data_IF_990451333853
#
_entry.id   IF_990451333853
#
_cell.length_a   1.000
_cell.length_b   1.000
_cell.length_c   1.000
_cell.angle_alpha   90.00
_cell.angle_beta   90.00
_cell.angle_gamma   90.00
#
_symmetry.space_group_name_H-M   'P 1'
#
loop_
_entity.id
_entity.type
_entity.pdbx_description
1 polymer ?
#
# COMPACT_ATOMS: atom_id res chain seq x y z
N UNK A 1 -1.51 -15.29 24.27
CA UNK A 1 -2.47 -14.68 24.58
C UNK A 1 -2.71 -14.06 23.80
N UNK A 2 -3.85 -13.49 23.39
CA UNK A 2 -4.39 -12.11 22.61
C UNK A 2 -3.73 -11.15 23.22
N UNK A 3 -3.34 -10.19 22.21
CA UNK A 3 -2.44 -8.93 22.88
C UNK A 3 -3.73 -7.81 22.35
N UNK A 4 -4.63 -8.37 21.13
CA UNK A 4 -5.61 -7.11 20.71
C UNK A 4 -6.82 -8.26 20.16
N UNK A 5 -7.60 -7.59 20.47
CA UNK A 5 -9.08 -8.50 19.61
C UNK A 5 -9.94 -7.90 18.98
N UNK A 6 -10.58 -7.54 17.92
CA UNK A 6 -11.86 -7.28 17.42
C UNK A 6 -12.83 -8.07 17.05
N UNK A 7 -13.99 -7.73 17.62
CA UNK A 7 -15.28 -8.57 17.43
C UNK A 7 -16.32 -7.76 16.67
N UNK A 8 -16.58 -8.24 15.47
CA UNK A 8 -18.14 -8.02 14.79
C UNK A 8 -17.82 -6.35 14.69
N UNK A 9 -16.42 -5.81 13.53
CA UNK A 9 -16.04 -4.52 14.10
C UNK A 9 -16.75 -3.69 12.61
N UNK A 10 -17.63 -2.90 12.36
CA UNK A 10 -17.96 -2.09 11.16
C UNK A 10 -17.41 -0.72 10.92
N UNK A 11 -17.33 -0.50 9.98
CA UNK A 11 -16.53 0.67 9.44
C UNK A 11 -17.15 0.68 7.74
N UNK A 12 -17.87 2.55 7.33
CA UNK A 12 -18.13 2.38 6.66
C UNK A 12 -17.84 3.76 5.98
N UNK A 13 -17.44 4.07 4.64
CA UNK A 13 -17.23 5.66 3.86
C UNK A 13 -18.01 5.76 3.22
N UNK A 14 -19.18 6.59 3.27
CA UNK A 14 -20.03 6.80 2.88
C UNK A 14 -21.15 5.70 2.39
N UNK A 15 -21.27 5.01 0.89
CA UNK A 15 -22.17 4.08 0.42
C UNK A 15 -21.36 3.25 0.66
N UNK A 16 -19.75 2.61 0.85
CA UNK A 16 -18.53 1.90 0.78
C UNK A 16 -18.47 0.99 2.28
N UNK A 17 -18.87 0.11 2.46
CA UNK A 17 -18.34 -1.15 3.83
C UNK A 17 -17.08 -1.17 3.77
N UNK A 18 -16.34 -0.43 4.47
CA UNK A 18 -14.88 -1.60 4.95
C UNK A 18 -14.44 -2.42 5.62
N UNK A 19 -15.62 -2.43 6.44
CA UNK A 19 -15.37 -3.17 7.45
C UNK A 19 -17.22 -3.90 7.69
N UNK A 20 -17.51 -5.18 7.71
CA UNK A 20 -18.63 -5.93 7.64
C UNK A 20 -19.19 -6.67 8.42
N UNK A 21 -18.73 -6.47 9.77
CA UNK A 21 -18.94 -7.60 10.92
C UNK A 21 -17.35 -8.52 11.30
N UNK A 22 -16.75 -7.35 10.90
CA UNK A 22 -15.44 -8.45 10.71
C UNK A 22 -14.46 -8.51 12.32
N UNK A 23 -13.75 -10.16 12.41
CA UNK A 23 -13.15 -10.55 13.60
C UNK A 23 -11.66 -10.63 13.32
N UNK A 24 -10.74 -10.10 14.12
CA UNK A 24 -9.58 -9.90 14.16
C UNK A 24 -8.57 -10.27 15.52
N UNK A 25 -7.78 -11.09 15.90
CA UNK A 25 -7.30 -11.43 17.13
C UNK A 25 -5.46 -11.33 16.69
N UNK A 26 -4.63 -10.68 17.37
CA UNK A 26 -3.05 -10.32 17.17
C UNK A 26 -2.78 -11.11 18.69
N UNK A 27 -2.51 -12.17 18.40
CA UNK A 27 -1.14 -12.63 19.48
C UNK A 27 0.30 -12.10 19.52
N UNK A 28 0.78 -12.77 20.67
CA UNK A 28 2.66 -12.20 21.00
C UNK A 28 3.34 -12.72 19.90
N UNK A 29 4.32 -11.70 19.67
CA UNK A 29 5.29 -12.38 18.56
C UNK A 29 4.53 -13.03 17.36
N UNK A 30 3.79 -12.63 17.02
CA UNK A 30 3.10 -12.84 15.16
C UNK A 30 3.51 -11.13 14.83
N UNK A 31 3.81 -11.48 13.31
CA UNK A 31 4.32 -10.63 12.17
C UNK A 31 3.07 -11.08 11.40
N UNK A 32 1.64 -10.30 11.09
CA UNK A 32 0.30 -10.37 10.18
C UNK A 32 1.24 -9.12 9.07
N UNK A 33 0.99 -9.86 7.79
CA UNK A 33 0.92 -9.10 6.46
C UNK A 33 -0.31 -9.00 6.49
N UNK A 34 -1.13 -7.72 6.22
CA UNK A 34 -2.45 -7.35 5.62
C UNK A 34 -2.27 -6.57 4.85
N UNK A 35 -2.69 -7.81 3.64
CA UNK A 35 -2.98 -7.38 2.40
C UNK A 35 -4.42 -7.00 1.60
N UNK A 36 -4.84 -6.93 0.59
CA UNK A 36 -6.13 -6.15 0.45
C UNK A 36 -5.43 -5.23 -0.73
N UNK A 37 -6.78 -5.54 -1.97
CA UNK A 37 -6.68 -4.38 -3.04
C UNK A 37 -6.82 -2.96 -1.99
N UNK A 38 -6.22 -1.70 -3.31
CA UNK A 38 -5.89 -0.53 -2.58
C UNK A 38 -7.49 0.28 -3.07
N UNK A 39 -7.99 0.76 -1.39
CA UNK A 39 -9.03 1.49 -1.39
C UNK A 39 -10.34 0.73 -0.62
N UNK A 40 -9.64 -0.44 0.38
CA UNK A 40 -10.30 -1.61 0.57
C UNK A 40 -11.03 -1.56 2.14
N UNK A 41 -9.76 -0.49 2.50
CA UNK A 41 -9.82 -0.08 4.55
C UNK A 41 -8.90 -0.29 5.30
N UNK A 42 -7.31 -1.06 4.64
CA UNK A 42 -6.75 -1.72 5.24
C UNK A 42 -5.83 -0.46 5.97
N UNK A 43 -5.64 0.02 5.36
CA UNK A 43 -4.51 1.81 6.75
C UNK A 43 -6.09 1.98 7.30
N UNK A 44 -7.31 2.03 7.10
CA UNK A 44 -8.72 2.58 8.25
C UNK A 44 -8.61 1.62 9.34
N UNK A 45 -8.35 0.39 9.19
CA UNK A 45 -8.09 -1.04 9.92
C UNK A 45 -6.85 -0.76 11.25
N UNK A 46 -5.75 -0.47 10.02
CA UNK A 46 -4.47 -0.27 10.63
C UNK A 46 -4.52 0.46 11.93
N UNK A 47 -5.51 1.59 11.36
CA UNK A 47 -5.01 3.06 12.43
C UNK A 47 -6.90 2.54 13.35
N UNK A 48 -7.30 1.97 13.11
CA UNK A 48 -8.37 1.42 14.37
C UNK A 48 -7.43 0.38 15.30
N UNK A 49 -7.00 -0.62 15.07
CA UNK A 49 -5.93 -1.59 15.52
C UNK A 49 -5.09 -0.57 16.66
N UNK A 50 -4.71 0.68 16.10
CA UNK A 50 -3.49 0.89 17.07
C UNK A 50 -4.48 2.41 17.91
N UNK A 51 -5.34 2.42 17.96
CA UNK A 51 -6.74 3.49 18.17
C UNK A 51 -6.30 4.75 18.15
N UNK A 52 -6.18 4.98 16.60
CA UNK A 52 -5.81 6.26 16.48
C UNK A 52 -7.56 6.66 15.69
N UNK A 53 -8.32 5.37 14.75
CA UNK A 53 -9.00 5.58 14.60
C UNK A 53 -10.61 4.93 15.18
N UNK A 54 -12.05 5.49 15.11
CA UNK A 54 -12.86 4.36 15.85
C UNK A 54 -13.99 3.94 15.07
N UNK A 55 -14.08 2.83 15.33
CA UNK A 55 -15.01 1.70 14.68
C UNK A 55 -16.74 2.62 14.94
N UNK A 56 -17.57 2.75 13.63
CA UNK A 56 -18.68 2.97 13.53
C UNK A 56 -19.48 1.82 14.22
N UNK A 57 -19.33 0.23 14.80
CA UNK A 57 -19.86 -0.56 15.33
C UNK A 57 -19.02 -1.77 15.76
N UNK A 58 -18.91 -2.18 16.61
CA UNK A 58 -18.72 -3.82 17.26
C UNK A 58 -17.39 -3.16 18.75
N UNK A 59 -16.64 -3.71 18.75
CA UNK A 59 -15.92 -3.77 19.97
C UNK A 59 -14.27 -4.11 19.87
N UNK A 60 -13.59 -3.45 20.18
CA UNK A 60 -12.25 -3.60 20.20
C UNK A 60 -11.20 -3.46 21.39
N UNK A 61 -10.49 -4.43 21.98
CA UNK A 61 -9.87 -5.00 23.36
C UNK A 61 -8.57 -5.15 23.05
N UNK A 62 -7.89 -4.11 24.22
CA UNK A 62 -6.25 -4.80 24.83
C UNK A 62 -5.87 -5.22 25.52
N UNK A 63 -5.15 -5.68 25.61
CA UNK A 63 -3.83 -6.31 26.76
C UNK A 63 -3.95 -4.52 27.79
N UNK A 64 -4.32 -5.21 29.28
CA UNK A 64 -3.78 -3.88 29.49
C UNK A 64 -2.48 -3.71 29.95
N UNK A 65 -1.96 -2.62 29.81
CA UNK A 65 -0.97 -2.03 29.74
C UNK A 65 0.24 -2.38 28.24
N UNK A 66 -0.49 -2.27 27.02
CA UNK A 66 -0.44 -2.45 26.22
C UNK A 66 0.52 -1.44 25.40
N UNK A 67 1.77 -1.53 24.83
CA UNK A 67 2.36 -0.45 24.11
C UNK A 67 2.77 -0.60 22.65
N UNK A 68 2.03 0.54 22.35
CA UNK A 68 1.78 0.29 20.70
C UNK A 68 2.31 1.85 19.86
N UNK A 69 3.33 1.28 18.82
CA UNK A 69 3.53 2.30 17.93
C UNK A 69 2.91 2.43 16.38
N UNK A 70 2.65 3.71 15.66
CA UNK A 70 2.19 3.54 14.33
C UNK A 70 2.60 3.87 13.65
N UNK A 71 3.85 3.85 12.45
CA UNK A 71 4.69 4.64 11.20
C UNK A 71 3.61 4.43 10.12
N UNK A 72 3.04 5.92 10.47
CA UNK A 72 2.16 6.34 8.59
C UNK A 72 3.17 6.04 7.69
N UNK A 73 2.07 5.68 6.28
CA UNK A 73 2.63 6.03 5.31
C UNK A 73 3.56 6.84 4.55
N UNK A 74 3.27 8.20 4.96
CA UNK A 74 4.49 9.49 4.87
C UNK A 74 4.11 10.01 6.32
N UNK A 75 5.35 9.91 6.91
CA UNK A 75 5.50 10.25 7.98
C UNK A 75 5.56 11.92 8.09
N UNK A 76 5.31 13.22 8.76
CA UNK A 76 4.84 14.17 8.78
C UNK A 76 5.71 15.04 10.11
N UNK A 77 7.05 15.41 9.38
CA UNK A 77 7.93 15.67 10.38
C UNK A 77 8.18 17.18 10.28
N UNK A 78 8.51 18.68 11.11
CA UNK A 78 8.84 19.96 11.17
C UNK A 78 9.97 19.23 10.10
N UNK A 79 10.67 20.12 9.24
CA UNK A 79 11.25 20.58 8.20
C UNK A 79 12.63 20.80 8.99
N UNK A 80 12.43 21.94 9.76
CA UNK A 80 13.51 22.91 11.11
C UNK A 80 14.19 21.99 12.44
N UNK A 81 13.00 20.69 12.02
CA UNK A 81 13.80 19.85 13.63
C UNK A 81 14.38 19.15 13.30
N UNK A 82 15.49 18.43 14.25
CA UNK A 82 16.18 17.60 14.32
C UNK A 82 16.45 16.39 14.25
N UNK A 83 16.78 15.41 13.58
CA UNK A 83 16.40 14.42 13.58
C UNK A 83 16.20 13.36 15.49
N UNK A 84 17.29 14.21 16.24
CA UNK A 84 17.17 13.96 17.38
C UNK A 84 15.75 14.42 18.83
N UNK A 85 15.02 15.43 18.20
CA UNK A 85 14.18 16.24 18.56
C UNK A 85 13.00 15.10 17.93
N UNK A 86 12.63 15.20 16.79
CA UNK A 86 11.69 14.24 16.05
C UNK A 86 12.04 13.43 16.77
N UNK A 87 12.80 12.18 16.91
CA UNK A 87 12.97 10.81 17.77
C UNK A 87 12.29 10.65 18.94
N UNK A 88 12.82 11.94 19.73
CA UNK A 88 12.60 12.26 21.19
C UNK A 88 11.09 11.93 21.17
N UNK A 89 10.03 12.61 20.63
CA UNK A 89 8.51 12.86 20.27
C UNK A 89 8.11 11.33 21.16
N UNK A 90 8.55 10.24 20.30
CA UNK A 90 8.01 8.66 20.71
C UNK A 90 8.35 8.46 21.88
N UNK A 91 8.88 9.33 22.87
CA UNK A 91 9.07 9.18 24.46
C UNK A 91 8.48 10.59 24.96
N UNK A 92 7.83 11.11 24.22
CA UNK A 92 7.20 12.71 25.11
C UNK A 92 6.33 12.79 26.50
N UNK A 93 6.00 11.54 26.52
CA UNK A 93 4.88 10.97 27.63
C UNK A 93 6.26 10.83 29.00
N UNK A 94 7.24 10.44 28.86
CA UNK A 94 8.69 9.98 29.43
C UNK A 94 9.48 11.41 29.86
N UNK A 95 9.06 12.17 28.75
CA UNK A 95 10.51 13.73 29.16
C UNK A 95 9.51 14.33 29.77
N UNK A 96 8.13 14.49 29.86
CA UNK A 96 7.24 15.09 30.28
C UNK A 96 7.39 15.15 31.84
N UNK A 97 7.23 13.68 32.09
CA UNK A 97 6.95 13.18 33.55
C UNK A 97 8.55 13.73 33.94
N UNK A 98 9.86 13.27 33.24
CA UNK A 98 11.21 13.52 33.28
C UNK A 98 10.84 15.23 34.11
N UNK A 99 10.43 16.07 33.08
CA UNK A 99 10.79 17.38 33.36
C UNK A 99 9.77 18.10 34.62
N UNK A 100 8.81 17.44 34.73
CA UNK A 100 7.12 17.65 36.17
C UNK A 100 8.05 17.09 37.40
N UNK A 101 8.80 15.95 37.11
CA UNK A 101 9.77 15.47 38.61
C UNK A 101 10.99 16.49 38.52
N UNK A 102 11.69 17.04 37.80
CA UNK A 102 12.48 17.87 38.14
C UNK A 102 12.10 19.14 38.90
N UNK A 103 10.96 19.61 38.36
CA UNK A 103 10.00 21.13 38.79
C UNK A 103 9.63 20.77 40.06
N UNK A 104 9.06 19.78 40.56
CA UNK A 104 8.41 19.44 42.13
C UNK A 104 9.67 19.34 42.34
N UNK A 105 10.87 18.56 42.81
CA UNK A 105 11.84 18.75 42.67
C UNK A 105 12.37 19.67 43.84
N UNK A 106 12.52 20.71 43.34
CA UNK A 106 12.91 22.10 43.48
C UNK A 106 11.70 22.95 44.14
N UNK A 107 10.94 22.98 43.85
CA UNK A 107 9.57 23.40 44.61
C UNK A 107 9.35 23.29 45.70
N UNK A 108 8.77 24.28 46.74
CA UNK A 108 8.60 24.38 48.60
C UNK A 108 7.73 23.19 48.81
N UNK A 109 8.28 22.42 49.60
CA UNK A 109 8.04 20.94 49.96
C UNK A 109 6.46 21.54 50.65
N UNK A 110 5.58 20.36 50.05
CA UNK A 110 4.15 19.88 50.39
C UNK A 110 3.72 18.81 50.81
N UNK A 111 2.70 18.21 50.60
CA UNK A 111 2.22 16.69 51.17
C UNK A 111 1.53 16.53 50.07
N UNK A 112 1.47 16.94 49.15
CA UNK A 112 0.39 17.01 47.71
C UNK A 112 1.79 16.81 46.81
N UNK A 113 3.18 17.86 46.97
CA UNK A 113 3.75 17.69 45.93
C UNK A 113 4.88 16.09 46.30
N UNK A 114 4.77 15.68 47.78
CA UNK A 114 5.25 14.47 47.84
C UNK A 114 4.98 13.15 47.13
N UNK A 115 3.20 13.11 47.55
CA UNK A 115 2.44 12.32 46.13
C UNK A 115 2.94 12.34 45.26
N UNK A 116 2.75 13.30 44.35
CA UNK A 116 2.83 13.46 43.39
C UNK A 116 4.63 13.17 42.46
N UNK A 117 5.05 13.60 43.16
CA UNK A 117 6.68 12.95 42.97
C UNK A 117 6.71 11.26 43.15
N UNK A 118 6.73 10.30 44.34
CA UNK A 118 6.25 9.27 44.32
C UNK A 118 5.16 8.78 43.10
N UNK A 119 4.54 9.15 42.60
CA UNK A 119 3.81 8.55 41.75
C UNK A 119 4.36 8.53 40.35
N UNK A 120 5.20 9.93 40.32
CA UNK A 120 5.93 10.20 38.90
C UNK A 120 7.21 9.41 38.74
N UNK A 121 7.85 9.41 40.16
CA UNK A 121 9.00 8.10 40.41
C UNK A 121 8.80 6.78 39.79
N UNK A 122 7.52 6.61 40.62
CA UNK A 122 7.47 4.55 40.00
C UNK A 122 6.89 4.70 38.53
N UNK A 123 6.03 5.73 37.63
CA UNK A 123 5.72 5.73 36.57
C UNK A 123 7.31 5.68 35.67
N UNK A 124 8.29 6.73 36.22
CA UNK A 124 9.37 6.56 35.21
C UNK A 124 10.39 5.50 35.21
N UNK A 125 10.30 4.60 36.61
CA UNK A 125 10.77 3.84 36.71
C UNK A 125 9.90 2.52 36.03
N UNK A 126 8.68 2.62 35.90
CA UNK A 126 8.10 1.70 34.82
C UNK A 126 8.31 1.68 33.29
N UNK A 127 8.54 2.63 33.20
CA UNK A 127 9.10 3.15 31.95
C UNK A 127 10.26 3.35 31.58
N UNK A 128 11.29 3.08 32.58
CA UNK A 128 12.75 2.96 32.47
C UNK A 128 13.13 4.24 32.03
N UNK A 129 12.49 4.95 32.26
CA UNK A 129 12.05 6.55 31.65
C UNK A 129 13.73 7.50 32.27
N UNK A 130 14.29 6.83 33.08
CA UNK A 130 15.27 7.88 33.65
C UNK A 130 16.30 8.09 32.28
N UNK A 131 16.74 7.02 31.60
CA UNK A 131 17.74 7.29 30.62
C UNK A 131 17.49 7.62 29.32
N UNK A 132 16.20 8.24 29.30
CA UNK A 132 15.60 8.47 27.55
C UNK A 132 16.18 8.60 26.50
N UNK A 133 17.20 9.95 27.13
CA UNK A 133 18.14 10.39 26.13
C UNK A 133 19.27 9.99 25.44
N UNK A 134 19.80 8.63 26.67
CA UNK A 134 20.54 7.28 26.07
C UNK A 134 19.72 6.36 25.20
N UNK A 135 18.85 6.30 25.27
CA UNK A 135 18.07 5.29 24.68
C UNK A 135 17.58 6.04 23.13
N UNK A 136 17.41 6.85 23.03
CA UNK A 136 17.09 7.77 21.98
C UNK A 136 18.60 7.88 20.92
N UNK A 137 19.35 8.08 21.60
CA UNK A 137 21.06 7.86 20.84
C UNK A 137 20.97 6.54 20.71
N UNK A 138 20.74 5.28 21.22
CA UNK A 138 21.13 4.33 20.93
C UNK A 138 19.92 3.74 19.94
N UNK A 139 19.12 4.32 19.94
CA UNK A 139 17.79 3.51 18.65
C UNK A 139 18.41 4.53 17.63
N UNK A 140 19.14 5.92 17.49
CA UNK A 140 19.84 6.78 16.50
C UNK A 140 21.00 5.77 15.73
N UNK A 141 22.11 5.37 16.48
CA UNK A 141 22.82 4.47 16.58
C UNK A 141 22.84 3.43 15.34
N UNK A 142 21.38 2.91 16.19
CA UNK A 142 21.34 1.72 15.38
C UNK A 142 20.67 1.73 13.96
N UNK A 143 20.05 2.82 14.03
CA UNK A 143 19.41 3.30 13.03
C UNK A 143 20.45 3.68 11.74
N UNK A 144 21.52 4.10 12.05
CA UNK A 144 22.65 5.16 11.02
C UNK A 144 21.82 6.13 11.09
N UNK A 145 21.31 6.76 11.65
CA UNK A 145 20.79 8.16 11.75
C UNK A 145 22.02 9.13 12.59
N UNK A 146 22.00 10.43 11.98
CA UNK A 146 22.81 11.48 12.62
C UNK A 146 21.28 12.36 13.68
N UNK A 147 21.94 12.63 14.43
CA UNK A 147 21.50 13.32 15.61
C UNK A 147 20.79 14.70 14.83
N UNK A 148 21.92 15.02 14.72
CA UNK A 148 22.07 16.75 14.41
C UNK A 148 21.27 17.37 13.15
N UNK A 149 21.15 16.36 12.28
CA UNK A 149 20.70 17.08 10.73
C UNK A 149 19.65 17.23 10.61
N UNK A 150 19.21 18.13 10.36
CA UNK A 150 17.81 19.03 10.15
C UNK A 150 17.15 17.88 9.42
N UNK A 151 15.72 17.86 9.12
CA UNK A 151 14.99 16.69 8.72
C UNK A 151 14.48 17.14 7.54
N UNK A 152 14.48 18.32 7.44
CA UNK A 152 14.24 19.12 5.70
C UNK A 152 15.29 18.50 4.40
N UNK A 153 16.32 18.27 5.51
CA UNK A 153 17.73 18.18 4.39
C UNK A 153 17.72 16.08 4.48
N UNK A 154 16.82 15.84 5.05
CA UNK A 154 16.96 14.40 4.90
C UNK A 154 16.18 13.64 3.11
N UNK A 155 16.53 12.59 2.67
CA UNK A 155 16.06 11.76 1.79
C UNK A 155 14.66 11.15 2.07
N UNK A 156 13.22 10.61 1.27
CA UNK A 156 12.42 10.13 2.18
C UNK A 156 12.81 8.61 2.76
N UNK A 157 13.49 8.45 2.28
CA UNK A 157 13.94 7.04 3.05
C UNK A 157 14.44 7.06 4.29
N UNK A 158 15.20 8.15 4.18
CA UNK A 158 15.76 8.30 6.00
C UNK A 158 14.84 9.10 6.30
N UNK A 159 13.55 9.76 6.23
CA UNK A 159 12.33 10.39 7.13
C UNK A 159 11.55 9.09 7.42
N UNK A 160 11.92 7.88 6.88
CA UNK A 160 10.89 6.69 7.09
C UNK A 160 11.71 6.26 8.18
N UNK A 161 13.05 6.03 8.09
CA UNK A 161 14.00 5.78 9.19
C UNK A 161 13.96 6.62 10.36
N UNK A 162 13.67 7.74 10.29
CA UNK A 162 13.39 8.65 11.50
C UNK A 162 12.05 7.91 12.11
N UNK A 163 10.79 8.20 11.32
CA UNK A 163 9.67 7.75 11.94
C UNK A 163 9.46 6.14 12.76
N UNK A 164 10.38 5.19 11.95
CA UNK A 164 10.80 3.97 12.63
C UNK A 164 11.52 4.45 13.39
N UNK A 165 12.81 5.09 13.69
CA UNK A 165 13.22 5.17 15.00
C UNK A 165 12.25 5.82 16.23
N UNK A 166 11.65 6.84 15.90
CA UNK A 166 10.12 7.30 16.64
C UNK A 166 9.73 6.37 17.21
N UNK A 167 9.34 5.60 16.15
CA UNK A 167 8.57 4.70 17.03
C UNK A 167 9.20 3.50 17.97
N UNK A 168 10.20 3.01 17.80
CA UNK A 168 11.02 1.82 18.24
C UNK A 168 11.41 2.45 19.72
N UNK A 169 11.49 3.47 19.85
CA UNK A 169 12.03 4.19 21.18
C UNK A 169 11.10 4.35 22.50
N UNK A 170 10.35 4.15 21.84
CA UNK A 170 9.06 3.60 22.69
C UNK A 170 9.26 2.40 23.78
N UNK A 171 10.11 1.47 22.70
CA UNK A 171 9.81 -0.49 22.93
C UNK A 171 8.36 -0.93 22.74
N UNK A 172 7.87 -0.77 21.75
CA UNK A 172 6.45 -0.78 21.84
C UNK A 172 6.31 -2.59 21.63
N UNK A 173 5.07 -2.94 22.20
CA UNK A 173 4.76 -4.14 22.17
C UNK A 173 4.36 -5.00 20.87
N UNK A 174 3.67 -4.15 20.42
CA UNK A 174 3.04 -3.86 18.97
C UNK A 174 3.55 -2.82 18.23
N UNK A 175 3.61 -3.08 16.80
CA UNK A 175 4.41 -2.33 15.91
C UNK A 175 3.54 -2.02 14.57
N UNK A 176 2.62 -1.01 14.28
CA UNK A 176 1.89 -1.44 13.33
C UNK A 176 2.48 -0.01 12.04
N UNK A 177 2.81 -0.93 11.00
CA UNK A 177 3.52 -0.49 9.87
C UNK A 177 2.65 -0.25 8.58
N UNK A 178 2.41 1.22 8.09
CA UNK A 178 1.60 1.48 6.62
C UNK A 178 2.51 1.44 5.52
N UNK A 179 2.59 0.81 4.76
CA UNK A 179 3.83 0.58 3.59
C UNK A 179 4.98 1.24 3.84
N UNK A 180 5.75 0.31 4.94
CA UNK A 180 6.80 0.74 5.38
C UNK A 180 8.19 0.81 4.08
N UNK A 181 7.69 -0.18 3.05
CA UNK A 181 8.79 -0.52 1.87
C UNK A 181 8.58 0.47 0.47
N UNK A 182 7.71 1.59 0.84
CA UNK A 182 7.43 2.21 -0.10
C UNK A 182 8.56 3.92 -0.21
N UNK A 183 9.27 3.44 -1.66
CA UNK A 183 10.00 4.71 -1.59
C UNK A 183 11.69 4.23 -0.83
N UNK A 184 12.13 3.18 -0.45
CA UNK A 184 12.93 2.60 0.02
C UNK A 184 13.97 1.45 -0.90
N UNK A 185 14.79 1.99 -0.90
CA UNK A 185 16.26 1.34 -1.92
C UNK A 185 15.80 -0.11 -1.38
N UNK A 186 16.51 -1.11 -2.29
CA UNK A 186 16.93 -2.74 -1.85
C UNK A 186 17.80 -2.79 -0.65
N UNK A 187 18.83 -2.28 -0.09
CA UNK A 187 19.56 -2.14 0.90
C UNK A 187 18.91 -2.04 2.40
N UNK A 188 17.84 -0.80 1.87
CA UNK A 188 16.92 -0.26 2.98
C UNK A 188 16.03 -1.26 3.32
N UNK A 189 15.41 -1.75 2.54
CA UNK A 189 14.20 -3.27 2.41
C UNK A 189 15.19 -4.15 3.35
N UNK A 190 15.94 -4.76 2.73
CA UNK A 190 16.96 -5.42 3.53
C UNK A 190 17.22 -5.07 4.84
N UNK A 191 17.82 -4.07 5.09
CA UNK A 191 17.57 -3.84 6.47
C UNK A 191 16.62 -4.12 7.30
N UNK A 192 15.46 -3.52 6.64
CA UNK A 192 14.08 -3.18 6.96
C UNK A 192 13.70 -4.47 7.51
N UNK A 193 14.10 -5.89 6.39
CA UNK A 193 13.38 -6.79 6.91
C UNK A 193 14.16 -8.04 8.28
N UNK A 194 15.77 -7.62 8.58
CA UNK A 194 16.73 -7.85 9.62
C UNK A 194 16.09 -7.14 10.71
N UNK A 195 15.69 -5.82 10.63
CA UNK A 195 15.46 -5.43 11.83
C UNK A 195 14.10 -5.97 12.62
N UNK A 196 12.39 -6.10 11.59
CA UNK A 196 11.69 -6.63 11.90
C UNK A 196 11.62 -8.16 12.21
N UNK A 197 12.55 -8.93 11.91
CA UNK A 197 12.52 -10.39 12.04
C UNK A 197 13.38 -10.13 13.36
N UNK A 198 14.92 -9.71 14.01
CA UNK A 198 15.16 -9.01 15.40
C UNK A 198 14.16 -8.67 16.59
N UNK A 199 13.02 -8.21 15.86
CA UNK A 199 11.89 -7.04 16.65
C UNK A 199 11.25 -8.59 17.35
N UNK A 200 11.28 -8.35 18.88
CA UNK A 200 10.61 -8.84 20.03
C UNK A 200 8.91 -9.25 19.81
N UNK A 201 8.23 -7.81 19.62
CA UNK A 201 7.16 -7.56 19.57
C UNK A 201 6.54 -8.15 18.60
N UNK A 202 4.97 -7.80 18.52
CA UNK A 202 4.17 -8.03 17.39
C UNK A 202 4.40 -7.18 16.52
N UNK A 203 3.98 -7.23 14.95
CA UNK A 203 3.91 -6.91 13.54
C UNK A 203 2.80 -6.95 13.32
N UNK A 204 1.90 -5.45 12.62
CA UNK A 204 1.00 -5.78 11.88
C UNK A 204 1.36 -4.72 11.07
N UNK A 205 1.67 -5.31 9.42
CA UNK A 205 2.57 -4.59 8.40
C UNK A 205 1.30 -4.49 7.26
N UNK A 206 1.17 -3.20 6.30
CA UNK A 206 0.90 -3.28 5.04
C UNK A 206 1.66 -3.11 3.98
N UNK A 207 2.00 -3.55 3.24
CA UNK A 207 2.80 -3.59 1.90
C UNK A 207 2.44 -4.12 0.61
N UNK A 208 2.99 -3.88 -0.10
CA UNK A 208 2.77 -4.59 -1.82
C UNK A 208 3.86 -5.40 -2.02
N UNK A 209 4.92 -5.29 -1.52
CA UNK A 209 6.21 -6.43 -1.99
C UNK A 209 5.83 -7.52 -1.15
N UNK A 210 6.04 -8.21 -2.35
CA UNK A 210 5.23 -10.15 -1.77
C UNK A 210 7.12 -10.52 -1.33
N UNK A 211 8.15 -10.36 -1.71
CA UNK A 211 9.06 -10.76 -1.44
C UNK A 211 9.28 -10.49 0.34
N UNK A 212 9.44 -8.98 0.79
CA UNK A 212 8.88 -8.38 1.70
C UNK A 212 7.84 -9.20 3.14
N UNK A 213 7.43 -9.47 2.51
CA UNK A 213 5.73 -10.50 3.12
C UNK A 213 6.46 -11.54 3.17
N UNK A 214 7.06 -12.09 2.15
CA UNK A 214 7.45 -13.68 2.17
C UNK A 214 8.62 -13.99 3.55
N UNK A 215 9.27 -12.61 3.74
CA UNK A 215 10.64 -13.05 4.44
C UNK A 215 10.21 -12.42 5.90
N UNK A 216 9.47 -11.90 6.12
CA UNK A 216 9.09 -11.04 7.65
C UNK A 216 7.66 -11.99 8.13
N UNK A 217 6.91 -12.38 7.41
CA UNK A 217 5.35 -12.17 7.42
C UNK A 217 5.12 -13.78 8.27
N UNK A 218 4.49 -14.03 9.57
CA UNK A 218 4.37 -15.24 10.04
C UNK A 218 2.80 -15.94 9.43
N UNK A 219 2.20 -14.63 9.37
CA UNK A 219 0.32 -14.83 8.87
C UNK A 219 0.14 -14.03 8.12
N UNK A 220 -0.53 -14.25 6.94
CA UNK A 220 -1.30 -13.21 6.08
C UNK A 220 -2.74 -13.40 6.45
N UNK A 221 -3.20 -11.80 6.58
CA UNK A 221 -4.66 -11.48 7.11
C UNK A 221 -4.75 -10.45 5.51
N UNK A 222 -5.88 -11.35 4.40
CA UNK A 222 -6.58 -10.70 3.87
C UNK A 222 -7.49 -9.83 3.48
N UNK A 223 -8.04 -8.35 3.89
CA UNK A 223 -9.09 -7.70 3.72
C UNK A 223 -9.51 -7.51 2.33
N UNK A 224 -10.70 -8.31 1.83
CA UNK A 224 -11.61 -8.46 0.63
C UNK A 224 -13.27 -8.14 1.22
N UNK A 225 -13.70 -6.93 0.36
CA UNK A 225 -14.89 -6.54 0.72
C UNK A 225 -15.39 -6.69 2.28
N UNK A 226 -14.42 -6.22 2.86
CA UNK A 226 -14.93 -5.99 4.46
C UNK A 226 -14.90 -6.86 5.23
N UNK A 227 -14.60 -8.15 4.78
CA UNK A 227 -14.27 -9.24 5.58
C UNK A 227 -12.97 -9.82 5.83
N UNK A 228 -11.97 -10.42 6.59
CA UNK A 228 -11.15 -10.41 7.01
C UNK A 228 -10.56 -12.61 6.90
N UNK A 229 -9.65 -12.50 6.41
CA UNK A 229 -9.55 -13.79 5.86
C UNK A 229 -7.93 -14.39 6.40
N UNK A 230 -8.15 -14.95 7.47
CA UNK A 230 -6.76 -15.68 7.85
C UNK A 230 -5.73 -16.40 7.19
N UNK A 231 -4.43 -16.67 6.71
CA UNK A 231 -4.01 -17.46 6.05
C UNK A 231 -2.48 -17.95 6.90
N UNK A 232 -2.06 -19.29 7.40
CA UNK A 232 -1.33 -19.32 8.05
C UNK A 232 0.06 -19.40 7.20
N UNK A 233 1.59 -18.94 7.90
CA UNK A 233 2.47 -18.98 6.91
C UNK A 233 2.83 -17.59 6.28
N UNK A 234 3.72 -17.58 5.58
CA UNK A 234 4.02 -16.48 4.62
C UNK A 234 3.66 -16.09 3.07
N UNK A 235 3.53 -15.17 2.80
CA UNK A 235 2.93 -15.08 1.07
C UNK A 235 2.85 -15.90 0.45
N UNK A 236 4.00 -16.35 -0.30
CA UNK A 236 3.87 -17.81 -0.66
C UNK A 236 3.03 -18.48 -0.53
N UNK A 237 3.24 -19.39 0.94
CA UNK A 237 1.92 -20.15 1.60
C UNK A 237 0.91 -19.47 1.16
N UNK A 238 0.52 -18.58 1.32
CA UNK A 238 -1.19 -17.71 1.80
C UNK A 238 -1.52 -17.92 -0.17
N UNK A 239 -0.84 -17.60 -1.14
CA UNK A 239 -1.13 -17.69 -2.51
C UNK A 239 -1.71 -19.05 -2.85
N UNK A 240 -0.36 -20.28 -2.50
CA UNK A 240 -1.24 -21.80 -3.03
C UNK A 240 -2.43 -22.00 -2.15
N UNK A 241 -2.59 -21.62 -1.15
CA UNK A 241 -4.17 -21.55 -0.38
C UNK A 241 -5.29 -20.91 -1.17
N UNK A 242 -4.61 -20.12 -1.28
CA UNK A 242 -5.52 -18.95 -2.56
C UNK A 242 -6.15 -19.60 -3.68
N UNK A 243 -4.90 -20.14 -4.31
CA UNK A 243 -5.17 -20.62 -5.58
C UNK A 243 -6.39 -22.36 -5.25
N UNK A 244 -6.21 -22.71 -3.99
CA UNK A 244 -6.97 -23.59 -3.50
C UNK A 244 -8.20 -23.46 -2.98
N UNK A 245 -8.28 -22.63 -2.55
CA UNK A 245 -9.78 -21.98 -2.33
C UNK A 245 -10.57 -21.07 -3.76
N UNK A 246 -10.00 -20.75 -4.33
CA UNK A 246 -10.67 -20.20 -5.66
C UNK A 246 -11.15 -21.44 -6.75
N UNK A 247 -10.04 -22.48 -6.68
CA UNK A 247 -10.48 -23.83 -7.65
C UNK A 247 -11.34 -24.35 -6.79
N UNK A 248 -11.90 -24.71 -5.92
CA UNK A 248 -12.80 -25.28 -4.79
C UNK A 248 -14.11 -24.73 -5.21
N UNK A 249 -13.98 -23.38 -4.75
CA UNK A 249 -14.81 -22.39 -5.18
C UNK A 249 -15.92 -22.38 -6.35
N UNK A 250 -14.81 -22.60 -7.57
CA UNK A 250 -14.88 -22.62 -9.16
C UNK A 250 -15.96 -23.86 -9.18
N UNK A 251 -15.28 -24.83 -8.87
CA UNK A 251 -16.40 -26.18 -8.47
C UNK A 251 -17.13 -26.26 -8.34
N UNK A 252 -17.50 -25.83 -7.08
CA UNK A 252 -18.87 -25.41 -6.03
C UNK A 252 -19.89 -24.93 -6.59
N UNK A 253 -19.37 -23.68 -7.52
CA UNK A 253 -20.55 -23.00 -8.17
C UNK A 253 -20.63 -23.34 -9.25
N UNK A 254 -19.62 -24.39 -9.95
CA UNK A 254 -20.38 -24.88 -11.27
C UNK A 254 -21.50 -25.92 -10.83
N UNK A 255 -21.13 -27.07 -9.84
CA UNK A 255 -22.14 -27.59 -9.36
C UNK A 255 -23.60 -26.77 -9.08
N UNK A 256 -23.56 -25.47 -8.03
CA UNK A 256 -24.76 -24.99 -7.70
C UNK A 256 -25.65 -24.70 -9.32
N UNK A 257 -24.88 -23.91 -10.20
CA UNK A 257 -25.20 -23.56 -11.20
C UNK A 257 -25.92 -24.68 -12.08
N UNK A 258 -25.32 -25.45 -12.13
CA UNK A 258 -26.13 -27.02 -13.11
C UNK A 258 -27.30 -27.54 -12.17
N UNK A 259 -26.87 -27.72 -10.84
CA UNK A 259 -28.67 -28.02 -9.97
C UNK A 259 -29.23 -26.65 -10.30
N UNK A 260 -28.88 -25.65 -10.71
CA UNK A 260 -29.95 -24.38 -10.67
C UNK A 260 -30.38 -24.23 -11.72
N UNK A 261 -29.71 -24.61 -12.92
CA UNK A 261 -30.33 -24.73 -14.31
C UNK A 261 -31.37 -25.92 -14.94
N UNK A 262 -31.06 -27.14 -13.86
CA UNK A 262 -31.91 -28.37 -13.53
C UNK A 262 -33.51 -28.19 -13.27
N UNK A 263 -33.26 -27.51 -11.75
CA UNK A 263 -34.39 -27.16 -11.05
C UNK A 263 -35.12 -26.02 -12.19
N UNK A 264 -34.40 -24.68 -12.76
CA UNK A 264 -34.75 -24.03 -14.16
C UNK A 264 -36.42 -24.74 -14.92
N UNK A 265 -35.44 -25.88 -15.32
CA UNK A 265 -36.06 -26.58 -16.39
C UNK A 265 -37.11 -27.18 -16.08
N UNK A 266 -36.85 -27.76 -15.07
CA UNK A 266 -38.40 -28.60 -14.48
C UNK A 266 -39.43 -28.55 -13.96
N UNK A 267 -39.37 -26.40 -13.64
CA UNK A 267 -40.50 -25.82 -13.36
C UNK A 267 -41.23 -25.42 -14.59
N UNK A 268 -40.08 -24.78 -15.73
CA UNK A 268 -40.86 -24.81 -17.22
C UNK A 268 -41.05 -25.85 -17.75
N UNK A 269 -41.27 -27.07 -17.34
CA UNK A 269 -41.62 -28.12 -17.86
C UNK A 269 -43.02 -28.18 -17.46
N UNK A 270 -43.67 -27.88 -16.32
CA UNK A 270 -45.19 -27.47 -15.87
C UNK A 270 -45.42 -28.52 -14.85
N UNK A 271 -45.60 -27.72 -13.78
CA UNK A 271 -46.16 -28.73 -12.48
C UNK A 271 -47.96 -28.85 -12.60
N UNK A 272 -48.20 -29.17 -13.76
CA UNK A 272 -50.32 -30.03 -13.80
C UNK A 272 -50.15 -30.75 -12.49
N UNK A 273 -49.28 -32.04 -11.59
CA UNK A 273 -49.50 -32.51 -11.08
C UNK A 273 -49.13 -32.88 -9.56
N UNK A 274 -49.08 -32.46 -8.63
CA UNK A 274 -48.81 -32.65 -7.33
C UNK A 274 -48.42 -31.20 -6.30
N UNK A 275 -49.66 -30.64 -6.01
CA UNK A 275 -49.27 -29.12 -5.23
C UNK A 275 -48.11 -29.20 -3.97
N UNK A 276 -48.34 -30.46 -2.95
CA UNK A 276 -47.56 -31.01 -1.89
C UNK A 276 -46.24 -30.82 -2.10
N UNK A 277 -45.34 -31.27 -3.14
CA UNK A 277 -44.25 -32.16 -3.04
C UNK A 277 -43.60 -30.79 -4.00
N UNK A 278 -44.14 -29.63 -4.41
CA UNK A 278 -43.69 -28.28 -5.26
C UNK A 278 -43.00 -27.26 -4.73
N UNK A 279 -43.64 -27.20 -3.18
CA UNK A 279 -43.16 -26.30 -2.45
C UNK A 279 -42.04 -26.18 -1.74
N UNK A 280 -41.07 -27.40 -1.07
CA UNK A 280 -40.09 -27.46 -0.98
C UNK A 280 -38.91 -27.13 -2.03
N UNK A 281 -39.20 -27.63 -3.12
CA UNK A 281 -38.50 -27.60 -4.92
C UNK A 281 -38.35 -26.17 -4.75
N UNK A 282 -39.40 -25.03 -4.78
CA UNK A 282 -39.93 -24.23 -5.10
C UNK A 282 -38.93 -23.61 -4.29
N UNK A 283 -38.74 -23.48 -3.03
CA UNK A 283 -37.92 -22.95 -1.88
C UNK A 283 -37.04 -23.39 -1.93
N UNK A 284 -36.17 -24.49 -2.57
CA UNK A 284 -34.62 -24.50 -2.86
C UNK A 284 -34.66 -23.85 -4.01
N UNK A 285 -35.37 -23.68 -4.76
CA UNK A 285 -34.88 -22.75 -6.14
C UNK A 285 -34.61 -21.59 -5.77
N UNK A 286 -35.63 -20.97 -4.83
CA UNK A 286 -35.73 -19.40 -4.60
C UNK A 286 -33.86 -19.56 -3.65
N UNK A 287 -34.11 -20.45 -2.54
CA UNK A 287 -32.52 -20.14 -2.24
C UNK A 287 -31.51 -20.20 -3.28
N UNK A 288 -31.43 -21.17 -3.96
CA UNK A 288 -30.55 -20.87 -4.82
C UNK A 288 -30.31 -20.10 -5.77
N UNK A 289 -31.54 -19.24 -5.87
CA UNK A 289 -30.85 -17.65 -6.67
C UNK A 289 -30.80 -17.01 -5.51
N UNK A 290 -31.31 -17.28 -4.57
CA UNK A 290 -30.89 -15.81 -3.58
C UNK A 290 -28.59 -16.67 -3.56
N UNK A 291 -28.65 -17.21 -2.92
CA UNK A 291 -27.28 -17.69 -3.33
C UNK A 291 -26.79 -17.36 -4.24
N UNK A 292 -27.23 -16.96 -5.57
CA UNK A 292 -26.10 -16.72 -7.15
C UNK A 292 -26.19 -15.19 -6.87
N UNK A 293 -27.22 -15.11 -6.67
CA UNK A 293 -27.33 -13.29 -6.77
C UNK A 293 -26.54 -12.88 -5.15
N UNK A 294 -26.07 -13.59 -4.27
CA UNK A 294 -25.71 -13.03 -3.17
C UNK A 294 -24.04 -13.31 -3.55
N UNK A 295 -23.97 -14.58 -4.38
CA UNK A 295 -22.85 -14.18 -4.97
C UNK A 295 -22.41 -12.66 -5.47
N UNK A 296 -20.74 -12.51 -4.82
CA UNK A 296 -19.69 -10.75 -5.16
C UNK A 296 -19.52 -11.98 -6.24
N UNK A 297 -19.12 -11.35 -7.55
CA UNK A 297 -18.89 -11.41 -9.08
C UNK A 297 -17.26 -10.84 -8.34
N UNK A 298 -16.45 -12.35 -8.80
CA UNK A 298 -15.47 -12.10 -8.61
C UNK A 298 -14.58 -11.13 -9.70
N UNK A 299 -14.13 -9.89 -9.28
CA UNK A 299 -13.83 -8.82 -9.73
C UNK A 299 -12.62 -9.35 -10.99
N UNK A 300 -13.43 -9.12 -12.09
CA UNK A 300 -11.79 -9.74 -13.17
C UNK A 300 -11.03 -9.03 -13.11
N UNK A 301 -10.01 -9.87 -13.85
CA UNK A 301 -9.07 -9.78 -13.67
C UNK A 301 -8.55 -8.88 -14.71
N UNK A 302 -7.77 -7.20 -14.45
CA UNK A 302 -7.69 -6.53 -15.53
C UNK A 302 -6.79 -7.04 -16.74
N UNK A 303 -7.46 -6.60 -18.04
CA UNK A 303 -6.84 -7.84 -19.20
C UNK A 303 -6.25 -6.12 -19.85
N UNK A 304 -4.81 -6.12 -19.80
CA UNK A 304 -4.29 -5.21 -20.58
C UNK A 304 -4.32 -5.46 -22.21
N UNK A 305 -4.83 -4.19 -22.76
CA UNK A 305 -4.31 -4.58 -24.37
C UNK A 305 -3.26 -2.58 -24.21
N UNK A 306 -2.06 -2.50 -24.33
CA UNK A 306 -1.07 -1.18 -24.87
C UNK A 306 -1.57 -1.23 -26.13
N UNK A 307 -2.14 0.39 -26.19
CA UNK A 307 -1.87 0.89 -27.67
C UNK A 307 -0.50 0.89 -27.88
N UNK A 308 -0.32 0.15 -28.89
CA UNK A 308 1.39 0.58 -29.76
C UNK A 308 1.24 1.52 -30.89
N UNK A 309 1.76 2.72 -30.44
CA UNK A 309 2.13 3.90 -31.48
C UNK A 309 3.11 3.11 -32.72
N UNK A 310 3.45 4.42 -33.73
CA UNK A 310 4.07 3.89 -35.16
C UNK A 310 5.65 3.04 -34.34
N UNK A 311 5.75 2.60 -35.47
CA UNK A 311 7.06 1.86 -35.28
C UNK A 311 8.16 2.89 -35.15
N UNK A 312 8.96 2.42 -33.96
CA UNK A 312 10.54 3.21 -33.93
C UNK A 312 11.61 2.81 -34.76
N UNK A 313 12.52 3.49 -34.81
CA UNK A 313 13.61 3.20 -35.62
C UNK A 313 14.11 1.75 -34.93
N UNK A 314 15.53 1.46 -35.36
CA UNK A 314 16.05 0.00 -34.64
C UNK A 314 16.40 0.49 -32.83
N UNK A 315 16.95 1.46 -33.15
CA UNK A 315 18.02 2.36 -32.19
C UNK A 315 16.87 2.90 -32.04
N UNK A 316 16.64 2.83 -30.20
CA UNK A 316 15.70 3.98 -29.32
C UNK A 316 16.45 5.29 -28.82
N UNK A 317 17.82 4.90 -28.40
CA UNK A 317 18.31 5.91 -27.84
C UNK A 317 20.37 5.23 -27.54
N UNK A 318 21.33 6.13 -28.07
CA UNK A 318 22.61 5.71 -27.81
C UNK A 318 23.14 6.89 -27.30
N UNK A 319 23.83 6.14 -26.25
CA UNK A 319 24.61 7.12 -25.77
C UNK A 319 25.84 6.65 -25.12
N UNK A 320 27.61 7.52 -25.56
CA UNK A 320 28.46 7.54 -25.87
C UNK A 320 29.21 8.56 -24.80
N UNK A 321 29.86 7.97 -23.53
CA UNK A 321 30.76 8.45 -22.74
C UNK A 321 29.72 9.75 -21.90
N UNK A 322 28.64 9.58 -21.35
CA UNK A 322 28.01 10.74 -21.18
C UNK A 322 28.31 10.96 -19.57
N UNK A 323 28.56 11.89 -19.32
CA UNK A 323 28.76 12.41 -18.15
C UNK A 323 27.81 13.58 -17.53
N UNK A 324 27.11 13.75 -16.30
CA UNK A 324 26.88 14.57 -15.82
C UNK A 324 26.89 14.71 -14.13
N UNK A 325 26.97 16.31 -14.28
CA UNK A 325 27.47 16.37 -12.77
C UNK A 325 26.40 17.31 -12.01
N UNK A 326 26.08 18.05 -11.04
CA UNK A 326 25.14 18.86 -10.46
C UNK A 326 26.19 19.32 -9.37
N UNK A 327 26.06 19.16 -8.14
CA UNK A 327 26.84 19.66 -6.83
C UNK A 327 28.26 18.62 -7.10
N UNK A 328 27.99 17.71 -7.55
CA UNK A 328 28.51 16.08 -7.40
C UNK A 328 28.13 15.27 -8.66
N UNK A 329 29.33 14.60 -9.37
CA UNK A 329 28.96 13.75 -10.14
C UNK A 329 27.89 12.74 -10.39
N UNK A 330 27.16 12.76 -10.41
CA UNK A 330 25.78 11.26 -10.82
C UNK A 330 26.00 10.82 -11.52
N UNK A 331 26.20 10.99 -13.23
CA UNK A 331 26.43 9.93 -14.25
C UNK A 331 27.92 10.21 -14.58
N UNK A 332 28.88 9.17 -14.72
CA UNK A 332 30.33 9.17 -14.95
C UNK A 332 30.49 8.26 -16.20
N UNK A 333 30.87 8.56 -17.49
CA UNK A 333 31.16 7.75 -18.81
C UNK A 333 30.72 6.81 -18.85
N UNK A 334 28.89 7.16 -19.11
CA UNK A 334 28.32 6.08 -19.37
C UNK A 334 28.08 5.95 -20.84
N UNK A 335 28.32 4.64 -21.03
CA UNK A 335 28.06 4.28 -22.61
C UNK A 335 26.98 3.40 -22.57
N UNK A 336 25.92 3.39 -23.58
CA UNK A 336 25.05 2.31 -23.57
C UNK A 336 24.16 2.25 -24.67
N UNK A 337 23.13 1.31 -25.75
CA UNK A 337 22.59 1.44 -26.99
C UNK A 337 21.25 0.53 -26.43
N UNK A 338 20.06 1.66 -26.41
CA UNK A 338 18.94 0.74 -26.65
C UNK A 338 18.57 0.65 -27.53
N UNK A 339 17.84 -0.41 -27.77
CA UNK A 339 16.95 -1.08 -28.73
C UNK A 339 15.70 -1.53 -28.77
N UNK A 340 15.26 -1.05 -29.83
CA UNK A 340 13.90 -1.63 -29.99
C UNK A 340 13.74 -3.01 -29.64
N UNK A 341 12.68 -3.13 -28.21
CA UNK A 341 12.15 -4.01 -27.78
C UNK A 341 12.74 -4.57 -26.52
N UNK A 342 14.06 -3.71 -26.26
CA UNK A 342 14.33 -4.03 -25.29
C UNK A 342 13.80 -3.95 -23.83
N UNK A 343 14.00 -4.45 -22.79
CA UNK A 343 13.03 -4.09 -21.52
C UNK A 343 13.93 -3.63 -20.42
N UNK A 344 14.66 -2.77 -20.01
CA UNK A 344 15.77 -2.11 -19.18
C UNK A 344 15.34 -1.68 -17.97
N UNK A 345 15.86 -2.77 -17.14
CA UNK A 345 15.63 -1.61 -15.67
C UNK A 345 17.02 -1.22 -14.96
N UNK A 346 16.82 -0.02 -14.28
CA UNK A 346 17.66 0.55 -13.88
C UNK A 346 17.67 0.27 -11.94
N UNK A 347 18.68 -0.11 -11.48
CA UNK A 347 18.87 -0.43 -10.48
C UNK A 347 19.98 0.49 -9.28
N UNK A 348 19.42 1.28 -8.30
CA UNK A 348 20.81 1.78 -7.59
C UNK A 348 19.72 2.14 -6.66
N UNK A 349 20.70 2.49 -5.32
CA UNK A 349 20.68 3.22 -4.46
C UNK A 349 20.13 4.58 -4.56
N UNK A 350 19.06 4.80 -3.81
CA UNK A 350 18.25 6.38 -3.57
C UNK A 350 18.69 7.03 -3.66
N UNK A 351 19.26 8.60 -4.71
CA UNK A 351 20.23 9.71 -4.96
C UNK A 351 21.07 9.24 -5.83
N UNK A 352 21.66 7.74 -6.72
CA UNK A 352 22.29 7.43 -7.10
C UNK A 352 21.83 7.98 -8.90
N UNK A 353 21.07 8.99 -8.94
CA UNK A 353 20.63 9.31 -10.46
C UNK A 353 20.09 8.56 -11.43
N UNK A 354 19.40 7.77 -10.90
CA UNK A 354 18.31 6.82 -11.91
C UNK A 354 17.48 7.57 -12.59
N UNK A 355 17.05 8.89 -12.16
CA UNK A 355 16.00 9.48 -13.03
C UNK A 355 16.54 10.59 -13.47
N UNK A 356 17.93 11.11 -13.43
CA UNK A 356 18.77 12.16 -14.22
C UNK A 356 19.56 10.54 -14.90
N UNK A 357 19.60 10.02 -15.16
CA UNK A 357 20.06 8.87 -16.70
C UNK A 357 18.42 8.46 -17.28
N UNK A 358 17.21 8.35 -16.73
CA UNK A 358 16.27 8.36 -17.27
C UNK A 358 16.24 10.00 -18.57
N UNK A 359 16.42 10.56 -17.48
CA UNK A 359 15.73 12.15 -18.25
C UNK A 359 17.11 11.87 -19.70
N UNK A 360 18.36 12.02 -19.23
CA UNK A 360 19.56 12.02 -20.25
C UNK A 360 19.18 11.11 -21.58
N UNK A 361 18.62 9.77 -20.96
CA UNK A 361 18.30 8.63 -22.14
C UNK A 361 16.91 9.64 -23.18
N UNK A 362 16.03 10.20 -22.82
CA UNK A 362 15.09 10.52 -23.27
C UNK A 362 15.62 12.40 -23.82
N UNK A 363 16.75 12.20 -23.79
CA UNK A 363 17.01 13.98 -24.38
C UNK A 363 16.58 15.05 -23.14
N UNK A 364 15.89 14.51 -22.38
CA UNK A 364 14.57 16.04 -21.59
C UNK A 364 16.32 17.03 -20.73
N UNK A 365 17.49 16.53 -20.51
CA UNK A 365 18.08 17.16 -20.61
C UNK A 365 19.75 16.73 -21.15
N UNK A 366 20.25 17.61 -21.26
CA UNK A 366 22.01 17.43 -21.65
C UNK A 366 23.18 17.34 -20.95
N UNK A 367 23.76 16.23 -21.96
CA UNK A 367 24.73 15.50 -20.63
C UNK A 367 25.71 17.22 -20.54
N UNK A 368 26.90 17.05 -19.67
CA UNK A 368 27.92 17.88 -19.48
C UNK A 368 29.15 17.57 -20.77
N UNK A 369 29.06 15.93 -21.13
CA UNK A 369 29.91 15.80 -21.33
C UNK A 369 30.10 14.32 -22.49
N UNK A 370 30.24 14.00 -23.47
CA UNK A 370 29.65 12.62 -24.10
C UNK A 370 28.55 13.16 -25.22
N UNK A 371 27.80 12.00 -25.53
CA UNK A 371 26.81 12.64 -26.84
C UNK A 371 25.57 11.43 -26.28
N UNK A 372 24.45 12.17 -26.14
CA UNK A 372 23.02 11.56 -26.25
C UNK A 372 22.52 11.48 -26.92
N UNK A 373 21.70 10.58 -28.07
CA UNK A 373 21.09 10.42 -28.73
C UNK A 373 19.56 9.98 -29.20
N UNK A 374 19.01 10.86 -29.20
CA UNK A 374 17.42 9.67 -29.36
C UNK A 374 17.11 9.40 -31.01
N UNK A 375 16.62 7.72 -30.91
CA UNK A 375 15.98 7.59 -32.41
C UNK A 375 15.18 8.12 -33.04
N UNK A 376 14.63 7.68 -34.00
CA UNK A 376 13.97 8.47 -35.37
C UNK A 376 12.34 8.11 -34.54
N UNK A 377 11.56 8.60 -34.76
CA UNK A 377 9.77 8.66 -34.20
C UNK A 377 9.85 7.72 -33.18
N UNK A 378 10.45 8.83 -32.09
CA UNK A 378 10.44 8.33 -30.66
C UNK A 378 9.35 9.12 -30.16
N UNK A 379 8.14 7.98 -29.69
CA UNK A 379 6.91 8.35 -29.16
C UNK A 379 7.08 8.22 -27.73
N UNK A 380 7.07 9.12 -26.37
CA UNK A 380 7.46 8.61 -25.38
C UNK A 380 6.32 8.76 -24.19
N UNK A 381 5.69 7.51 -23.54
CA UNK A 381 4.69 7.50 -22.55
C UNK A 381 5.61 7.29 -21.08
N UNK A 382 5.70 8.67 -20.44
CA UNK A 382 6.49 8.91 -18.99
C UNK A 382 5.42 9.10 -17.77
N UNK A 383 5.30 7.67 -17.11
CA UNK A 383 4.36 7.47 -16.08
C UNK A 383 4.20 9.07 -14.86
N UNK A 384 5.24 9.21 -14.82
CA UNK A 384 5.41 10.42 -13.39
C UNK A 384 5.12 11.79 -14.11
N UNK A 385 4.80 12.05 -15.86
CA UNK A 385 4.67 13.05 -15.70
C UNK A 385 2.94 13.65 -16.32
N UNK A 386 2.49 11.83 -15.64
CA UNK A 386 1.00 12.16 -16.12
C UNK A 386 0.72 12.24 -14.33
N UNK A 387 1.33 11.94 -13.24
CA UNK A 387 0.43 12.43 -11.65
C UNK A 387 0.81 14.00 -11.38
N UNK A 388 1.66 14.56 -12.53
CA UNK A 388 1.92 16.11 -12.23
C UNK A 388 0.04 16.67 -13.19
N UNK A 389 -0.38 16.46 -14.35
CA UNK A 389 -1.11 16.79 -15.32
C UNK A 389 -2.85 15.60 -14.86
N UNK A 390 -3.09 15.46 -13.43
CA UNK A 390 -3.78 15.28 -12.87
C UNK A 390 -5.09 16.31 -13.03
N UNK A 391 -5.89 16.08 -13.72
CA UNK A 391 -7.04 17.24 -13.44
C UNK A 391 -8.90 16.49 -12.48
N UNK A 392 -8.11 17.15 -11.36
CA UNK A 392 -8.83 16.36 -10.23
C UNK A 392 -10.48 16.25 -10.66
N UNK A 393 -10.99 17.70 -11.37
CA UNK A 393 -12.39 18.26 -11.61
C UNK A 393 -12.94 17.51 -12.85
N UNK A 394 -11.71 16.49 -13.72
CA UNK A 394 -12.49 16.13 -14.92
C UNK A 394 -13.38 14.68 -14.71
N UNK A 395 -14.23 14.21 -15.32
CA UNK A 395 -14.57 12.50 -15.03
C UNK A 395 -13.85 12.00 -15.72
N UNK A 396 -13.81 10.55 -15.00
CA UNK A 396 -13.20 9.17 -15.61
C UNK A 396 -13.19 9.52 -17.07
N UNK A 397 -13.92 9.60 -17.43
CA UNK A 397 -13.94 8.88 -19.01
C UNK A 397 -13.44 9.99 -19.42
N UNK A 398 -13.56 11.76 -19.76
CA UNK A 398 -13.29 12.99 -20.06
C UNK A 398 -11.20 12.53 -20.10
N UNK A 399 -11.18 11.94 -18.41
CA UNK A 399 -9.73 11.95 -18.27
C UNK A 399 -8.78 11.02 -19.38
N UNK A 400 -9.72 9.84 -19.62
CA UNK A 400 -8.94 8.94 -20.56
C UNK A 400 -9.28 9.52 -21.88
N UNK A 401 -10.45 9.97 -22.33
CA UNK A 401 -10.87 10.40 -23.88
C UNK A 401 -10.99 11.56 -23.82
N UNK A 402 -10.38 12.51 -23.83
CA UNK A 402 -11.21 14.40 -23.57
C UNK A 402 -12.15 14.19 -25.03
N UNK A 403 -13.27 14.53 -24.82
CA UNK A 403 -14.53 14.90 -25.90
C UNK A 403 -14.89 13.65 -26.74
N UNK A 404 -14.49 12.69 -26.19
CA UNK A 404 -15.02 11.21 -27.03
C UNK A 404 -15.52 10.04 -26.14
N UNK A 405 -16.20 9.63 -26.28
CA UNK A 405 -16.80 8.18 -25.82
C UNK A 405 -16.24 7.67 -26.22
N UNK A 406 -15.17 7.13 -27.55
CA UNK A 406 -14.34 6.04 -27.59
C UNK A 406 -12.68 6.40 -27.85
N UNK A 407 -12.58 5.19 -27.58
CA UNK A 407 -10.97 5.74 -27.75
C UNK A 407 -10.40 4.21 -28.91
N UNK A 408 -9.12 4.93 -29.60
CA UNK A 408 -8.67 3.57 -30.24
C UNK A 408 -7.68 3.14 -30.10
N UNK A 409 -7.29 1.31 -29.51
CA UNK A 409 -6.25 0.84 -29.17
C UNK A 409 -5.67 -0.25 -30.38
N UNK A 410 -4.99 -0.14 -31.00
CA UNK A 410 -4.10 -1.13 -31.83
C UNK A 410 -4.66 -1.10 -32.74
N UNK A 411 -5.67 -0.33 -33.44
CA UNK A 411 -6.43 0.26 -34.75
C UNK A 411 -8.09 -0.38 -34.07
N UNK A 412 -8.33 -1.24 -33.25
CA UNK A 412 -9.43 -1.42 -32.82
C UNK A 412 -10.05 -0.28 -32.02
N UNK A 413 -11.40 0.54 -31.79
CA UNK A 413 -12.12 1.23 -31.82
C UNK A 413 -13.12 0.54 -30.55
N UNK A 414 -12.71 1.29 -29.31
CA UNK A 414 -13.29 0.71 -28.14
C UNK A 414 -14.27 1.56 -27.79
N UNK A 415 -15.46 1.50 -26.44
CA UNK A 415 -16.02 2.07 -25.65
C UNK A 415 -15.04 2.36 -24.23
N UNK A 416 -14.91 4.14 -23.82
CA UNK A 416 -13.84 4.46 -22.60
C UNK A 416 -14.67 3.70 -21.38
N UNK A 417 -15.99 3.75 -21.86
CA UNK A 417 -16.64 2.70 -20.49
C UNK A 417 -16.31 1.60 -20.18
N UNK A 418 -16.02 0.69 -21.18
CA UNK A 418 -15.83 -1.12 -21.30
C UNK A 418 -14.32 -0.80 -20.87
N UNK A 419 -13.55 0.16 -21.90
CA UNK A 419 -12.18 0.22 -21.63
C UNK A 419 -12.05 0.25 -19.82
N UNK A 420 -12.39 1.04 -19.24
CA UNK A 420 -12.89 1.49 -17.80
C UNK A 420 -12.95 0.31 -16.63
N UNK A 421 -13.95 -0.39 -17.11
CA UNK A 421 -14.20 -1.18 -17.08
C UNK A 421 -12.86 -2.78 -17.13
N UNK A 422 -12.16 -2.72 -18.03
CA UNK A 422 -10.61 -3.20 -17.97
C UNK A 422 -9.70 -3.25 -16.77
N UNK A 423 -9.86 -2.08 -16.05
CA UNK A 423 -9.30 -1.61 -15.33
C UNK A 423 -9.67 -1.67 -13.63
N UNK A 424 -10.96 -2.43 -13.53
CA UNK A 424 -12.10 -2.56 -12.65
C UNK A 424 -12.84 -1.06 -12.14
N UNK A 425 -12.89 0.09 -13.18
CA UNK A 425 -13.63 0.91 -12.91
C UNK A 425 -15.19 0.61 -12.91
N UNK A 426 -16.11 0.61 -12.76
CA UNK A 426 -17.66 0.31 -12.80
C UNK A 426 -18.26 1.72 -14.01
N UNK A 427 -18.49 0.98 -14.83
CA UNK A 427 -19.59 1.94 -15.64
C UNK A 427 -19.94 3.07 -15.28
N UNK A 428 -20.76 2.96 -14.52
CA UNK A 428 -21.85 3.89 -13.36
C UNK A 428 -20.67 5.00 -13.16
N UNK A 429 -19.32 4.85 -12.27
CA UNK A 429 -18.46 5.57 -11.67
C UNK A 429 -17.78 6.30 -12.96
N UNK A 430 -17.89 5.98 -14.66
CA UNK A 430 -17.36 6.58 -15.39
C UNK A 430 -17.70 8.05 -15.54
N UNK A 431 -18.52 8.47 -15.04
CA UNK A 431 -18.72 10.03 -14.92
C UNK A 431 -18.59 10.73 -13.53
N UNK A 432 -18.10 10.03 -12.92
CA UNK A 432 -17.49 10.48 -11.21
C UNK A 432 -16.37 11.33 -11.50
N UNK A 433 -15.91 12.69 -10.73
CA UNK A 433 -14.81 12.83 -10.99
C UNK A 433 -13.87 12.93 -9.95
N UNK A 434 -12.64 12.70 -10.79
CA UNK A 434 -11.15 12.26 -10.49
C UNK A 434 -11.26 11.88 -8.97
N UNK A 435 -11.64 13.59 -8.04
CA UNK A 435 -11.64 13.55 -6.83
C UNK A 435 -11.56 12.75 -6.14
N UNK A 436 -12.75 12.44 -6.81
CA UNK A 436 -13.62 10.96 -5.55
C UNK A 436 -12.64 9.72 -5.65
N UNK A 437 -11.76 9.20 -6.29
CA UNK A 437 -10.97 8.49 -5.75
C UNK A 437 -9.98 8.24 -5.34
N UNK A 438 -10.06 7.06 -4.20
CA UNK A 438 -8.38 7.05 -3.77
C UNK A 438 -7.26 6.76 -4.28
N UNK A 439 -6.01 7.26 -3.75
CA UNK A 439 -4.99 6.88 -4.05
C UNK A 439 -4.42 6.03 -5.04
N UNK A 440 -4.59 4.65 -4.85
CA UNK A 440 -4.56 3.50 -5.39
C UNK A 440 -5.48 3.59 -6.87
N UNK A 441 -6.71 3.90 -6.66
CA UNK A 441 -7.27 4.16 -7.73
C UNK A 441 -7.15 5.43 -8.88
N UNK A 442 -6.57 6.50 -8.37
CA UNK A 442 -6.10 7.21 -9.15
C UNK A 442 -4.70 6.72 -10.11
N UNK A 443 -3.90 5.99 -9.43
CA UNK A 443 -2.58 5.39 -9.97
C UNK A 443 -3.06 4.35 -10.67
N UNK A 444 -4.18 3.43 -10.74
CA UNK A 444 -5.08 2.63 -12.04
C UNK A 444 -5.44 3.62 -12.99
N UNK A 445 -6.18 4.66 -12.70
CA UNK A 445 -6.85 5.36 -13.97
C UNK A 445 -5.49 6.17 -14.66
N UNK A 446 -4.36 6.44 -13.95
CA UNK A 446 -2.93 7.49 -14.76
C UNK A 446 -2.40 5.95 -15.14
N UNK A 447 -2.80 4.53 -15.49
CA UNK A 447 -1.97 3.38 -16.00
C UNK A 447 -3.01 3.58 -16.89
N UNK A 448 -4.20 3.45 -16.70
CA UNK A 448 -5.49 3.20 -17.80
C UNK A 448 -5.01 4.24 -18.86
N UNK A 449 -4.74 5.33 -18.12
CA UNK A 449 -4.48 6.51 -19.66
C UNK A 449 -2.98 6.46 -20.03
N UNK A 450 -2.15 6.00 -19.51
CA UNK A 450 -0.59 5.51 -19.93
C UNK A 450 -0.90 4.31 -21.25
N UNK A 451 -1.82 3.19 -21.05
CA UNK A 451 -1.81 2.46 -21.88
C UNK A 451 -2.67 2.73 -22.60
N UNK A 452 -3.87 3.58 -22.69
CA UNK A 452 -4.68 4.13 -23.97
C UNK A 452 -3.71 5.08 -24.92
N UNK A 453 -2.59 5.79 -24.59
CA UNK A 453 -2.08 6.75 -25.34
C UNK A 453 -1.13 6.10 -25.95
N UNK A 454 -0.99 5.81 -27.36
CA UNK A 454 0.17 5.68 -28.43
C UNK A 454 1.35 5.95 -27.92
N UNK A 455 1.94 5.28 -27.93
CA UNK A 455 3.68 5.45 -27.64
C UNK A 455 4.29 3.90 -27.66
N UNK A 456 5.60 3.72 -28.25
CA UNK A 456 6.59 3.08 -28.40
C UNK A 456 7.35 3.20 -27.19
N UNK A 457 7.68 4.16 -26.51
CA UNK A 457 8.96 4.01 -25.63
C UNK A 457 7.78 4.24 -24.18
N UNK A 458 7.84 2.87 -23.18
CA UNK A 458 7.57 3.30 -22.18
C UNK A 458 8.19 3.53 -20.63
N UNK A 459 7.83 4.58 -20.12
CA UNK A 459 9.06 4.52 -19.09
C UNK A 459 8.33 4.67 -18.11
N UNK A 460 8.65 4.56 -16.96
CA UNK A 460 7.96 4.04 -15.48
C UNK A 460 8.56 4.08 -14.83
N UNK A 461 9.18 4.92 -13.87
CA UNK A 461 10.16 5.72 -12.42
C UNK A 461 9.18 5.42 -11.29
N UNK A 462 9.94 4.43 -10.56
CA UNK A 462 9.04 3.72 -9.34
C UNK A 462 7.92 3.29 -9.29
N UNK A 463 7.64 2.16 -10.52
CA UNK A 463 6.43 2.33 -10.68
C UNK A 463 5.55 1.48 -9.69
N UNK A 464 5.96 0.42 -9.15
CA UNK A 464 5.49 0.00 -8.27
C UNK A 464 5.40 0.54 -6.96
N UNK A 465 5.68 1.76 -6.83
CA UNK A 465 4.98 2.93 -5.43
C UNK A 465 3.78 2.75 -5.70
N UNK A 466 3.01 2.81 -4.82
CA UNK A 466 1.14 2.78 -4.39
C UNK A 466 0.60 1.72 -5.71
N UNK A 467 1.02 0.84 -6.52
CA UNK A 467 0.14 0.30 -6.69
C UNK A 467 -0.41 -1.36 -5.89
N UNK A 468 -1.43 -1.57 -5.92
CA UNK A 468 -1.57 -3.16 -5.64
C UNK A 468 -1.10 -3.98 -6.11
N UNK A 469 -1.18 -5.40 -5.14
CA UNK A 469 -0.36 -6.60 -5.82
C UNK A 469 -1.24 -7.00 -7.42
N UNK A 470 -2.73 -6.99 -7.15
CA UNK A 470 -3.07 -7.35 -8.47
C UNK A 470 -2.69 -6.40 -9.55
N UNK A 471 -2.75 -5.41 -9.21
CA UNK A 471 -1.93 -4.19 -10.39
C UNK A 471 -0.42 -4.24 -10.40
N UNK A 472 0.20 -4.27 -9.82
CA UNK A 472 1.81 -5.28 -10.21
C UNK A 472 1.85 -6.41 -11.63
N UNK A 473 0.71 -7.04 -10.67
CA UNK A 473 0.69 -8.32 -12.35
C UNK A 473 1.02 -8.05 -13.44
N UNK A 474 0.49 -6.70 -13.62
CA UNK A 474 0.02 -6.25 -15.06
C UNK A 474 1.49 -5.85 -16.08
N UNK A 475 2.36 -5.15 -15.18
CA UNK A 475 3.70 -4.49 -15.50
C UNK A 475 4.48 -5.55 -15.45
#
# INVERSE_FOLDING_TARGET
>A
MALIVLNDAKLAFGHVDLLAGTQFSLESSERIGLIGRNGTGKSSLLKILAGLEKLDDGSLQYQQGLRMAYVAQEPIFDPVETVFHAVSQGVAEVKALREEYEELSVAEWNDDSHHRLDEIQSQLESMSGWNWEQRVHETLDRLHLDPDIAIGSLSGGNRKRVALAQALVAVPDVLFLDEPTNHLDLDSITWLEELLKAFKGSVVLITHDRAFLDAVSTQIVELDRGILRSYPGNFTAYEALKEQEIASEALANARADKLLAQEEVWIRKGVEARRTRSVGRIARLEKLREIRAARRDAMGQIKLSVASGNRSGKIVADLESVSKSYDRPIVKDFTATILRGDKVGLLGPNGAGKTTLLKLILGSIQPDSGTATMGSQIDVAYFDQMREGLDLNATLEDYISPGSEWIEINGARKHVKSYLNDFLFSPERANSPVSTLSGGERNRLLLARLFARPANVLVLDEPTNDLDIDTLELL
#
